data_IF_159041643126
#
_entry.id   IF_159041643126
#
_cell.length_a   1.000
_cell.length_b   1.000
_cell.length_c   1.000
_cell.angle_alpha   90.00
_cell.angle_beta   90.00
_cell.angle_gamma   90.00
#
_symmetry.space_group_name_H-M   'P 1'
#
loop_
_entity.id
_entity.type
_entity.pdbx_description
1 polymer ?
#
# COMPACT_ATOMS: atom_id res chain seq x y z
N UNK A 1 13.88 -14.12 -24.99
CA UNK A 1 13.02 -14.75 -23.79
C UNK A 1 11.78 -14.27 -24.04
N UNK A 2 10.72 -15.00 -24.07
CA UNK A 2 9.16 -14.40 -24.49
C UNK A 2 8.65 -14.46 -22.83
N UNK A 3 8.14 -13.64 -22.50
CA UNK A 3 7.37 -13.48 -20.83
C UNK A 3 5.83 -13.66 -21.78
N UNK A 4 5.14 -14.83 -21.10
CA UNK A 4 3.90 -15.34 -21.09
C UNK A 4 2.57 -15.52 -19.89
N UNK A 5 1.39 -15.47 -20.06
CA UNK A 5 0.79 -15.60 -18.81
C UNK A 5 0.94 -16.81 -18.84
N UNK A 6 0.49 -17.69 -17.69
CA UNK A 6 0.45 -18.87 -17.20
C UNK A 6 -0.89 -19.23 -17.14
N UNK A 7 -1.31 -20.48 -17.81
CA UNK A 7 -2.96 -21.54 -17.50
C UNK A 7 -3.11 -21.55 -16.15
N UNK A 8 -4.48 -22.51 -15.83
CA UNK A 8 -4.41 -23.23 -14.47
C UNK A 8 -3.62 -24.73 -14.51
N UNK A 9 -3.20 -25.03 -15.66
CA UNK A 9 -2.29 -26.32 -15.32
C UNK A 9 -0.95 -26.03 -14.71
N UNK A 10 -0.54 -24.74 -15.20
CA UNK A 10 1.19 -24.50 -14.55
C UNK A 10 1.02 -23.69 -13.65
N UNK A 11 -0.63 -23.96 -12.40
CA UNK A 11 -0.27 -22.87 -11.50
C UNK A 11 0.58 -24.08 -10.18
N UNK A 12 0.34 -24.91 -10.29
CA UNK A 12 1.36 -25.69 -9.36
C UNK A 12 2.79 -25.48 -9.62
N UNK A 13 3.05 -25.09 -10.93
CA UNK A 13 4.49 -24.78 -10.89
C UNK A 13 5.35 -23.71 -10.39
N UNK A 14 4.38 -22.63 -10.86
CA UNK A 14 3.58 -21.52 -9.97
C UNK A 14 4.20 -21.45 -7.90
N UNK A 15 3.24 -22.16 -8.24
CA UNK A 15 3.28 -22.41 -6.30
C UNK A 15 4.83 -23.34 -6.03
N UNK A 16 5.04 -24.25 -6.78
CA UNK A 16 6.34 -24.56 -6.34
C UNK A 16 7.62 -23.59 -5.91
N UNK A 17 7.37 -22.64 -7.14
CA UNK A 17 8.38 -21.68 -7.21
C UNK A 17 8.30 -21.11 -6.38
N UNK A 18 6.75 -19.88 -5.91
CA UNK A 18 6.94 -19.76 -4.47
C UNK A 18 7.55 -20.46 -3.63
N UNK A 19 7.27 -21.90 -3.00
CA UNK A 19 7.27 -22.44 -2.13
C UNK A 19 8.99 -22.50 -1.69
N UNK A 20 9.70 -22.54 -2.71
CA UNK A 20 11.01 -22.55 -3.22
C UNK A 20 11.37 -21.30 -2.31
N UNK A 21 11.21 -20.20 -3.00
CA UNK A 21 12.13 -18.23 -3.01
C UNK A 21 11.46 -18.23 -1.84
N UNK A 22 9.93 -18.57 -1.34
CA UNK A 22 9.84 -17.96 0.25
C UNK A 22 9.80 -19.02 1.29
N UNK A 23 10.64 -19.90 1.10
CA UNK A 23 10.93 -20.66 1.73
C UNK A 23 9.80 -21.34 3.25
N UNK A 24 8.49 -21.52 2.10
CA UNK A 24 7.11 -22.27 2.91
C UNK A 24 6.87 -23.67 2.38
N UNK A 25 5.99 -24.09 2.81
CA UNK A 25 5.60 -24.84 2.27
C UNK A 25 3.68 -25.04 2.66
N UNK A 26 3.16 -25.54 1.39
CA UNK A 26 1.92 -26.07 1.47
C UNK A 26 1.42 -26.79 2.26
N UNK A 27 0.47 -27.27 3.11
CA UNK A 27 0.13 -28.17 2.88
C UNK A 27 -0.51 -29.10 1.86
N UNK A 28 -0.89 -30.52 1.48
CA UNK A 28 -1.50 -30.65 0.89
C UNK A 28 -2.98 -30.68 0.60
N UNK A 29 -3.45 -30.64 1.68
CA UNK A 29 -4.64 -30.31 1.77
C UNK A 29 -5.88 -28.70 1.89
N UNK A 30 -4.23 -27.94 1.39
CA UNK A 30 -4.79 -26.34 1.38
C UNK A 30 -4.19 -26.40 -0.08
N UNK A 31 -3.55 -27.22 -1.17
CA UNK A 31 -3.44 -26.69 -2.17
C UNK A 31 -4.65 -26.33 -2.98
N UNK A 32 -5.83 -27.46 -3.01
CA UNK A 32 -6.81 -26.45 -3.92
C UNK A 32 -7.25 -25.47 -3.76
N UNK A 33 -7.68 -24.98 -2.57
CA UNK A 33 -7.95 -23.43 -2.10
C UNK A 33 -6.63 -22.63 -2.59
N UNK A 34 -5.41 -22.77 -2.69
CA UNK A 34 -4.85 -21.99 -2.82
C UNK A 34 -5.30 -21.68 -4.73
N UNK A 35 -5.62 -23.13 -5.20
CA UNK A 35 -4.96 -22.84 -6.75
C UNK A 35 -6.06 -22.12 -7.31
N UNK A 36 -7.55 -22.37 -6.47
CA UNK A 36 -8.78 -21.45 -6.88
C UNK A 36 -8.40 -19.80 -6.64
N UNK A 37 -7.49 -19.82 -5.84
CA UNK A 37 -7.14 -18.67 -5.27
C UNK A 37 -6.48 -17.75 -6.29
N UNK A 38 -5.60 -18.28 -7.12
CA UNK A 38 -4.93 -18.20 -8.33
C UNK A 38 -5.33 -17.84 -9.29
N UNK A 39 -6.85 -18.08 -9.78
CA UNK A 39 -7.06 -17.62 -10.70
C UNK A 39 -7.86 -16.37 -11.05
N UNK A 40 -7.71 -15.82 -9.90
CA UNK A 40 -8.17 -13.68 -9.83
C UNK A 40 -6.95 -13.49 -9.91
N UNK A 41 -5.44 -13.98 -10.26
CA UNK A 41 -4.55 -13.24 -10.42
C UNK A 41 -4.23 -13.49 -12.01
N UNK A 42 -3.48 -12.23 -12.60
CA UNK A 42 -2.71 -12.19 -13.77
C UNK A 42 -1.68 -12.65 -13.80
N UNK A 43 -0.54 -14.21 -13.87
CA UNK A 43 0.31 -14.69 -13.22
C UNK A 43 0.83 -14.36 -14.54
N UNK A 44 1.98 -14.32 -14.70
CA UNK A 44 2.88 -14.07 -16.02
C UNK A 44 4.28 -15.04 -15.55
N UNK A 45 5.04 -15.69 -16.51
CA UNK A 45 6.67 -16.59 -16.16
C UNK A 45 7.41 -16.48 -17.24
N UNK A 46 8.43 -16.88 -17.53
CA UNK A 46 9.72 -17.11 -17.96
C UNK A 46 9.85 -18.65 -18.59
N UNK A 47 10.16 -19.50 -19.46
CA UNK A 47 10.40 -20.82 -19.49
C UNK A 47 12.02 -20.32 -19.82
N UNK A 48 12.73 -21.64 -19.42
CA UNK A 48 13.88 -21.88 -19.78
C UNK A 48 13.43 -23.66 -20.23
N UNK A 49 13.70 -24.23 -21.32
CA UNK A 49 13.21 -25.46 -21.66
C UNK A 49 11.84 -25.48 -21.11
N UNK A 50 11.89 -26.83 -20.68
CA UNK A 50 10.34 -27.35 -19.30
C UNK A 50 10.05 -26.47 -18.31
N UNK A 51 11.39 -26.15 -18.34
CA UNK A 51 11.36 -24.97 -16.06
C UNK A 51 10.63 -23.96 -16.39
N UNK A 52 10.12 -23.63 -15.44
CA UNK A 52 9.71 -22.30 -14.69
C UNK A 52 10.44 -21.82 -14.69
N UNK A 53 11.19 -20.73 -15.18
CA UNK A 53 12.55 -19.98 -14.47
C UNK A 53 12.07 -18.49 -13.80
N UNK A 54 10.91 -18.09 -13.84
CA UNK A 54 10.84 -16.61 -13.31
C UNK A 54 8.98 -16.73 -13.01
N UNK A 55 8.78 -16.16 -12.37
CA UNK A 55 7.36 -15.33 -12.37
C UNK A 55 7.04 -14.33 -11.29
N UNK A 56 6.06 -13.57 -12.15
CA UNK A 56 5.58 -12.24 -11.53
C UNK A 56 3.81 -12.52 -11.34
N UNK A 57 3.25 -12.23 -10.16
CA UNK A 57 1.36 -11.96 -10.24
C UNK A 57 0.94 -10.68 -10.27
N UNK A 58 0.06 -10.12 -10.93
CA UNK A 58 -0.91 -8.87 -10.87
C UNK A 58 -1.83 -9.36 -10.49
N UNK A 59 -2.45 -8.77 -9.49
CA UNK A 59 -3.47 -8.91 -8.29
C UNK A 59 -4.41 -7.72 -8.86
N UNK A 60 -5.50 -7.95 -9.52
CA UNK A 60 -6.33 -6.70 -9.56
C UNK A 60 -7.15 -6.61 -8.26
N UNK A 61 -6.77 -5.04 -7.97
CA UNK A 61 -7.39 -4.31 -6.67
C UNK A 61 -7.67 -2.95 -6.50
N UNK A 62 -7.90 -2.40 -5.35
CA UNK A 62 -8.29 -0.94 -5.68
C UNK A 62 -7.76 -0.53 -5.03
N UNK A 63 -7.68 0.77 -4.61
CA UNK A 63 -7.48 1.67 -3.64
C UNK A 63 -7.74 3.04 -3.46
N UNK A 64 -7.98 3.74 -2.76
CA UNK A 64 -8.39 4.77 -2.03
C UNK A 64 -7.71 6.18 -1.95
N UNK A 65 -7.37 6.69 -3.02
CA UNK A 65 -6.01 8.31 -3.22
C UNK A 65 -7.25 9.19 -3.37
N UNK A 66 -6.40 9.94 -2.73
CA UNK A 66 -6.96 11.71 -2.36
C UNK A 66 -8.89 11.78 -2.67
N UNK A 67 -9.02 10.64 -1.97
CA UNK A 67 -10.99 10.57 -1.68
C UNK A 67 -11.56 9.82 -2.77
N UNK A 68 -10.44 8.94 -3.67
CA UNK A 68 -10.83 8.64 -4.96
C UNK A 68 -10.70 7.01 -4.60
N UNK A 69 -11.69 5.89 -5.60
CA UNK A 69 -10.66 4.65 -5.95
C UNK A 69 -10.44 4.49 -7.15
N UNK A 70 -9.44 4.03 -7.22
CA UNK A 70 -8.88 3.64 -8.39
C UNK A 70 -8.42 2.29 -8.25
N UNK A 71 -8.35 1.87 -9.76
CA UNK A 71 -7.70 0.45 -10.11
C UNK A 71 -6.20 0.48 -9.92
N UNK A 72 -6.04 -1.02 -9.01
CA UNK A 72 -4.73 -0.99 -8.92
C UNK A 72 -3.78 -2.15 -9.01
N UNK A 73 -2.47 -2.25 -9.48
CA UNK A 73 -2.01 -3.63 -9.63
C UNK A 73 -1.46 -4.49 -8.95
N UNK A 74 -1.59 -5.17 -8.12
CA UNK A 74 -0.86 -5.43 -7.43
C UNK A 74 0.23 -6.80 -7.35
N UNK A 75 1.57 -6.07 -7.18
CA UNK A 75 2.49 -6.82 -7.93
C UNK A 75 2.98 -7.81 -6.18
N UNK A 76 2.78 -8.95 -6.75
CA UNK A 76 2.76 -9.83 -5.53
C UNK A 76 3.87 -11.53 -6.46
N UNK A 77 4.00 -12.29 -5.73
CA UNK A 77 5.28 -13.11 -5.41
C UNK A 77 6.36 -13.44 -6.70
N UNK A 78 6.84 -12.43 -7.01
CA UNK A 78 7.94 -11.96 -7.81
C UNK A 78 9.46 -12.91 -7.28
N UNK A 79 9.68 -13.93 -8.09
CA UNK A 79 10.55 -15.29 -8.19
C UNK A 79 11.38 -15.65 -9.42
N UNK A 80 12.43 -16.05 -8.93
CA UNK A 80 13.07 -16.61 -10.11
C UNK A 80 14.25 -17.75 -9.37
N UNK A 81 14.35 -18.97 -9.70
CA UNK A 81 14.84 -20.03 -9.44
C UNK A 81 16.72 -19.36 -9.59
N UNK A 82 17.31 -20.11 -8.74
CA UNK A 82 18.97 -19.36 -8.43
C UNK A 82 19.62 -19.62 -9.71
N UNK A 83 19.69 -20.97 -10.18
CA UNK A 83 20.14 -21.48 -12.03
C UNK A 83 19.71 -20.40 -12.85
N UNK A 84 18.69 -19.84 -12.88
CA UNK A 84 18.00 -19.00 -13.30
C UNK A 84 18.41 -17.05 -13.44
N UNK A 85 18.97 -16.46 -12.45
CA UNK A 85 19.33 -15.85 -11.68
C UNK A 85 20.36 -14.72 -12.36
N UNK A 86 20.30 -13.80 -12.67
CA UNK A 86 21.37 -12.81 -13.43
C UNK A 86 21.17 -12.64 -14.79
N UNK A 87 20.13 -13.58 -15.27
CA UNK A 87 19.69 -13.89 -16.70
C UNK A 87 18.46 -12.27 -17.08
N UNK A 88 17.99 -11.59 -16.59
CA UNK A 88 17.32 -10.48 -17.03
C UNK A 88 16.03 -10.78 -16.80
N UNK A 89 15.13 -12.10 -16.62
CA UNK A 89 13.83 -12.74 -16.69
C UNK A 89 13.12 -11.58 -15.41
N UNK A 90 13.51 -11.44 -14.17
CA UNK A 90 12.66 -10.51 -13.41
C UNK A 90 12.20 -9.22 -14.38
N UNK A 91 13.63 -8.62 -14.40
CA UNK A 91 13.83 -7.48 -15.25
C UNK A 91 12.56 -7.10 -16.34
N UNK A 92 12.47 -8.25 -17.14
CA UNK A 92 11.54 -8.47 -17.99
C UNK A 92 10.21 -9.13 -17.62
N UNK A 93 9.89 -9.36 -16.73
CA UNK A 93 8.80 -9.60 -16.35
C UNK A 93 8.26 -8.43 -15.43
N UNK A 94 8.78 -7.44 -14.90
CA UNK A 94 8.47 -6.27 -14.52
C UNK A 94 7.87 -5.24 -15.58
N UNK A 95 8.73 -5.58 -16.25
CA UNK A 95 8.63 -4.44 -17.77
C UNK A 95 7.19 -4.63 -18.29
N UNK A 96 6.92 -5.92 -18.53
CA UNK A 96 6.03 -6.39 -18.92
C UNK A 96 4.60 -6.42 -18.31
N UNK A 97 4.60 -6.54 -16.46
CA UNK A 97 3.80 -6.47 -15.89
C UNK A 97 3.03 -4.81 -16.02
N UNK A 98 3.97 -3.94 -16.01
CA UNK A 98 4.12 -2.51 -16.37
C UNK A 98 3.04 -2.18 -17.91
N UNK A 99 3.29 -3.09 -18.51
CA UNK A 99 2.72 -3.02 -20.38
C UNK A 99 1.23 -2.92 -19.78
N UNK A 100 1.37 -4.48 -19.03
CA UNK A 100 -0.47 -5.29 -18.60
C UNK A 100 -1.14 -4.41 -17.95
N UNK A 101 -0.83 -3.63 -16.90
CA UNK A 101 -1.50 -2.54 -15.75
C UNK A 101 -2.01 -1.48 -16.51
N UNK A 102 -0.89 -1.29 -17.60
CA UNK A 102 -1.38 0.24 -18.27
C UNK A 102 -2.28 -0.21 -19.23
N UNK A 103 -2.27 -1.22 -19.78
CA UNK A 103 -3.47 -1.97 -20.74
C UNK A 103 -4.43 -2.01 -20.24
N UNK A 104 -4.79 -2.62 -18.88
CA UNK A 104 -5.99 -2.64 -17.99
C UNK A 104 -6.69 -1.92 -17.48
N UNK A 105 -5.84 -0.42 -17.47
CA UNK A 105 -6.20 0.97 -16.84
C UNK A 105 -5.81 1.01 -15.14
N UNK A 106 -4.87 0.12 -15.09
CA UNK A 106 -4.50 -0.32 -13.76
C UNK A 106 -3.41 1.51 -13.32
N UNK A 107 -4.23 2.23 -12.76
CA UNK A 107 -3.41 3.47 -13.16
C UNK A 107 -2.68 3.28 -11.73
N UNK A 108 -2.33 2.58 -10.57
CA UNK A 108 -1.70 2.77 -9.61
C UNK A 108 -0.92 0.85 -9.63
N UNK A 109 0.11 0.79 -8.79
CA UNK A 109 0.46 -0.35 -8.73
C UNK A 109 1.24 -0.13 -7.30
N UNK A 110 0.76 -0.98 -6.49
CA UNK A 110 1.74 -1.78 -4.88
C UNK A 110 1.95 -3.04 -4.84
N UNK A 111 3.38 -2.75 -3.97
CA UNK A 111 4.51 -3.65 -3.87
C UNK A 111 4.66 -4.54 -2.26
N UNK A 112 5.11 -5.46 -1.50
CA UNK A 112 5.44 -4.99 -0.49
C UNK A 112 7.31 -5.59 -0.92
N UNK A 113 7.91 -5.06 -0.70
CA UNK A 113 9.64 -5.25 -1.35
C UNK A 113 10.22 -6.24 -0.29
N UNK A 114 10.81 -7.25 -1.43
CA UNK A 114 12.30 -7.58 -0.65
C UNK A 114 13.40 -7.07 -0.11
N UNK A 115 13.51 -5.71 -1.25
CA UNK A 115 14.74 -5.24 -1.35
C UNK A 115 14.31 -3.73 -1.97
N UNK A 116 14.11 -2.84 -1.36
CA UNK A 116 13.25 -1.85 -1.57
C UNK A 116 14.23 -0.93 -2.72
N UNK A 117 15.79 -0.80 -2.95
CA UNK A 117 16.29 -0.62 -3.84
C UNK A 117 16.07 -1.67 -5.51
N UNK A 118 16.10 -2.68 -5.56
CA UNK A 118 15.71 -3.13 -6.28
C UNK A 118 14.64 -2.50 -7.08
N UNK A 119 13.39 -2.38 -6.20
CA UNK A 119 11.89 -1.96 -7.25
C UNK A 119 11.91 -0.35 -7.43
N UNK A 120 12.92 0.37 -6.25
CA UNK A 120 13.05 1.70 -6.80
C UNK A 120 13.80 2.11 -7.91
N UNK A 121 14.96 1.29 -8.83
CA UNK A 121 15.19 1.39 -10.05
C UNK A 121 14.09 1.05 -10.76
N UNK A 122 12.94 0.36 -10.85
CA UNK A 122 11.53 0.46 -11.80
C UNK A 122 10.64 1.66 -11.88
N UNK A 123 10.84 2.55 -10.56
CA UNK A 123 9.91 3.41 -10.54
C UNK A 123 9.20 3.41 -9.43
N UNK A 124 9.36 2.41 -8.55
CA UNK A 124 8.29 2.38 -7.40
C UNK A 124 9.00 3.01 -6.16
N UNK A 125 8.23 3.75 -5.08
CA UNK A 125 8.93 4.20 -4.51
C UNK A 125 7.98 3.80 -3.06
N UNK A 126 8.84 3.77 -1.95
CA UNK A 126 8.13 3.77 -0.61
C UNK A 126 6.77 4.99 -0.35
N UNK A 127 5.62 4.37 -0.30
CA UNK A 127 4.67 5.13 -0.02
C UNK A 127 3.94 5.21 1.22
N UNK A 128 4.56 4.33 2.39
CA UNK A 128 4.03 4.11 3.74
C UNK A 128 4.79 3.71 4.52
N UNK A 129 4.50 3.68 6.01
CA UNK A 129 5.22 3.36 7.22
C UNK A 129 4.44 2.97 8.11
N UNK A 130 5.08 1.74 8.68
CA UNK A 130 3.69 1.47 9.68
C UNK A 130 4.85 1.63 11.24
N UNK A 131 4.16 1.72 12.39
CA UNK A 131 4.50 2.33 13.71
C UNK A 131 4.14 1.37 14.62
N UNK A 132 5.26 0.77 15.37
CA UNK A 132 5.46 -0.63 15.86
C UNK A 132 5.36 -0.04 17.24
N UNK A 133 4.41 -0.16 18.60
CA UNK A 133 4.36 0.37 19.15
C UNK A 133 4.58 -1.10 20.39
N UNK A 134 5.39 -1.20 21.61
CA UNK A 134 5.72 -2.13 22.53
C UNK A 134 5.33 -1.45 23.98
N UNK A 135 4.04 -2.33 24.47
CA UNK A 135 4.00 -1.88 25.86
C UNK A 135 4.07 -2.97 26.72
N UNK A 136 4.48 -2.87 27.58
CA UNK A 136 4.50 -3.71 28.96
C UNK A 136 3.71 -3.95 30.00
N UNK A 137 3.12 -5.00 30.39
CA UNK A 137 2.06 -5.12 31.42
C UNK A 137 2.30 -4.35 32.40
N UNK A 138 3.15 -3.63 32.93
CA UNK A 138 3.12 -2.70 33.98
C UNK A 138 2.54 -0.86 33.62
N UNK A 139 2.63 -0.90 31.98
CA UNK A 139 1.77 0.00 31.29
C UNK A 139 0.42 0.26 30.90
N UNK A 140 -0.03 -0.89 30.83
CA UNK A 140 -1.72 -1.52 30.82
C UNK A 140 -2.29 -0.88 32.00
N UNK A 141 -2.70 0.41 31.59
CA UNK A 141 -3.34 1.95 32.53
C UNK A 141 -4.24 2.09 31.83
N UNK A 142 -5.47 1.69 32.22
CA UNK A 142 -7.06 1.77 31.59
C UNK A 142 -6.84 3.68 31.97
N UNK A 143 -7.44 4.19 30.81
CA UNK A 143 -7.94 5.71 30.73
C UNK A 143 -9.15 5.96 30.87
N UNK A 144 -9.53 7.60 30.68
CA UNK A 144 -10.81 7.47 30.62
C UNK A 144 -11.87 6.90 31.39
N UNK A 145 -13.09 7.38 31.39
CA UNK A 145 -14.54 6.48 32.05
C UNK A 145 -15.16 5.53 30.58
N UNK A 146 -15.03 4.09 31.06
CA UNK A 146 -15.84 3.09 30.23
C UNK A 146 -16.90 3.34 29.96
N UNK A 147 -17.46 3.20 28.51
CA UNK A 147 -18.62 3.06 27.93
C UNK A 147 -19.24 2.30 27.07
N UNK A 148 -19.90 1.83 26.45
CA UNK A 148 -20.65 1.22 25.36
C UNK A 148 -20.68 -0.23 26.26
N UNK A 149 -20.10 -0.81 24.86
CA UNK A 149 -19.73 -2.43 25.06
C UNK A 149 -18.65 -3.05 23.60
N UNK A 150 -18.20 -4.13 24.31
CA UNK A 150 -17.25 -4.48 23.11
C UNK A 150 -17.67 -6.10 23.50
N UNK A 151 -17.75 -6.49 21.52
CA UNK A 151 -17.95 -8.22 21.35
C UNK A 151 -17.11 -8.24 19.98
N UNK A 152 -16.45 -9.90 20.20
CA UNK A 152 -15.42 -10.34 19.48
C UNK A 152 -15.92 -11.31 18.75
N UNK A 153 -15.31 -11.47 17.52
CA UNK A 153 -15.82 -11.76 15.81
C UNK A 153 -14.84 -12.78 15.30
N UNK A 154 -15.13 -13.97 15.11
CA UNK A 154 -14.20 -15.09 14.45
C UNK A 154 -14.76 -14.39 13.28
N UNK A 155 -14.09 -15.16 11.97
CA UNK A 155 -13.88 -14.97 10.87
C UNK A 155 -15.37 -15.76 10.91
N UNK A 156 -15.80 -17.15 10.90
CA UNK A 156 -16.76 -17.04 10.83
C UNK A 156 -18.68 -16.38 11.49
N UNK A 157 -18.18 -15.21 11.87
CA UNK A 157 -18.92 -14.49 12.12
C UNK A 157 -18.51 -12.59 11.82
N UNK A 158 -18.03 -12.62 11.18
CA UNK A 158 -17.58 -11.68 10.15
C UNK A 158 -19.00 -10.51 9.50
N UNK A 159 -19.12 -9.28 9.62
CA UNK A 159 -20.16 -8.46 9.49
C UNK A 159 -19.72 -7.38 8.96
N UNK A 160 -20.73 -6.89 8.45
CA UNK A 160 -20.71 -5.53 7.64
C UNK A 160 -20.30 -4.02 8.05
N UNK A 161 -20.58 -4.02 9.56
CA UNK A 161 -20.31 -3.41 11.00
C UNK A 161 -18.40 -3.15 11.01
N UNK A 162 -17.84 -4.35 10.12
CA UNK A 162 -16.44 -4.34 10.80
C UNK A 162 -16.00 -3.68 9.34
N UNK A 163 -16.78 -3.79 7.81
CA UNK A 163 -16.09 -3.80 6.64
C UNK A 163 -16.43 -1.94 6.51
N UNK A 164 -17.82 -1.71 7.44
CA UNK A 164 -17.73 -0.11 7.46
C UNK A 164 -17.12 0.96 8.57
N UNK A 165 -16.76 0.65 9.65
CA UNK A 165 -15.68 0.84 10.20
C UNK A 165 -14.37 1.13 9.74
N UNK A 166 -14.04 -0.06 9.05
CA UNK A 166 -12.72 -0.02 8.20
C UNK A 166 -12.70 0.97 7.25
N UNK A 167 -13.45 1.01 6.08
CA UNK A 167 -14.12 2.10 4.89
C UNK A 167 -13.99 3.62 5.48
N UNK A 168 -14.56 3.76 6.75
CA UNK A 168 -14.43 5.19 7.49
C UNK A 168 -13.46 5.49 8.16
N UNK A 169 -12.34 4.57 8.64
CA UNK A 169 -11.52 4.88 9.12
C UNK A 169 -10.14 5.21 8.09
N UNK A 170 -10.54 4.07 6.87
CA UNK A 170 -9.57 4.40 6.19
C UNK A 170 -9.44 5.67 4.95
N UNK A 171 -10.59 6.53 5.04
CA UNK A 171 -11.07 7.51 4.42
C UNK A 171 -9.97 9.08 4.49
N UNK A 172 -9.29 8.62 5.65
CA UNK A 172 -8.61 9.57 6.74
C UNK A 172 -7.35 9.20 5.67
N UNK A 173 -6.92 8.34 5.03
CA UNK A 173 -5.65 7.89 4.36
C UNK A 173 -5.58 7.64 3.29
N UNK A 174 -4.90 8.37 2.37
CA UNK A 174 -3.86 7.79 0.92
C UNK A 174 -3.15 6.04 1.02
N UNK A 175 -3.89 5.52 -0.07
CA UNK A 175 -3.30 4.46 -0.01
C UNK A 175 -4.31 3.48 0.55
N UNK A 176 -5.07 3.37 1.13
CA UNK A 176 -5.71 2.75 1.89
C UNK A 176 -6.44 1.34 1.12
N UNK A 177 -6.63 0.05 0.82
CA UNK A 177 -7.08 -1.07 0.28
C UNK A 177 -8.46 -0.55 0.20
N UNK A 178 -9.19 -0.55 -0.97
CA UNK A 178 -10.85 -1.37 -0.96
C UNK A 178 -10.99 -2.45 -0.81
N UNK A 179 -11.54 -3.12 0.37
CA UNK A 179 -11.79 -4.78 0.69
C UNK A 179 -12.96 -4.66 0.52
N UNK A 180 -13.86 -6.01 0.02
CA UNK A 180 -14.31 -6.55 -0.83
C UNK A 180 -14.25 -7.66 0.76
N UNK A 181 -15.80 -7.97 0.49
CA UNK A 181 -15.87 -9.11 1.81
C UNK A 181 -15.17 -10.79 1.44
N UNK A 182 -14.85 -10.68 0.05
CA UNK A 182 -14.16 -11.94 -0.44
C UNK A 182 -12.67 -11.26 0.43
N UNK A 183 -11.84 -10.03 0.62
CA UNK A 183 -10.65 -9.99 0.94
C UNK A 183 -10.75 -9.90 2.59
N UNK A 184 -11.82 -9.46 3.13
CA UNK A 184 -11.65 -9.58 4.59
C UNK A 184 -11.85 -11.41 4.89
N UNK A 185 -12.66 -12.36 4.47
CA UNK A 185 -12.96 -13.53 4.69
C UNK A 185 -11.46 -14.41 4.33
N UNK A 186 -10.98 -13.60 3.29
CA UNK A 186 -9.76 -14.43 2.90
C UNK A 186 -8.09 -14.01 3.10
N UNK A 187 -8.08 -12.65 3.36
CA UNK A 187 -6.60 -12.37 3.63
C UNK A 187 -6.85 -11.47 4.89
N UNK A 188 -7.41 -11.04 6.08
CA UNK A 188 -7.67 -10.06 6.86
C UNK A 188 -7.15 -10.94 8.46
N UNK A 189 -8.10 -12.30 8.05
CA UNK A 189 -8.51 -12.85 9.85
C UNK A 189 -6.96 -13.53 9.69
N UNK A 190 -6.76 -14.48 9.31
CA UNK A 190 -5.16 -15.18 9.21
C UNK A 190 -6.27 -16.47 10.80
N UNK A 191 -5.17 -16.47 11.77
CA UNK A 191 -4.92 -16.88 13.29
C UNK A 191 -5.94 -15.99 14.05
N UNK A 192 -5.96 -14.61 13.84
CA UNK A 192 -6.82 -12.94 14.43
C UNK A 192 -8.20 -13.76 14.99
N UNK A 193 -8.56 -12.89 15.45
CA UNK A 193 -10.30 -12.34 15.92
C UNK A 193 -10.09 -10.89 15.97
N UNK A 194 -11.52 -10.15 15.60
CA UNK A 194 -11.57 -9.32 15.64
C UNK A 194 -12.69 -8.65 16.97
N UNK A 195 -12.27 -7.73 18.17
CA UNK A 195 -12.74 -7.10 18.80
C UNK A 195 -13.54 -5.65 18.59
N UNK A 196 -14.73 -5.45 18.99
CA UNK A 196 -15.59 -4.20 18.15
C UNK A 196 -15.87 -3.20 19.10
N UNK A 197 -16.29 -2.34 19.33
CA UNK A 197 -16.58 -1.37 20.13
C UNK A 197 -17.62 -0.88 19.33
N UNK A 198 -18.89 -0.74 19.91
CA UNK A 198 -20.01 -0.70 20.20
C UNK A 198 -20.76 0.50 21.46
N UNK A 199 -20.64 1.65 20.29
CA UNK A 199 -21.19 3.22 21.54
C UNK A 199 -22.56 2.54 22.61
N UNK A 200 -23.31 3.57 23.19
CA UNK A 200 -24.32 3.64 23.77
C UNK A 200 -25.79 3.11 22.97
N UNK A 201 -25.72 3.60 21.83
CA UNK A 201 -26.48 3.74 20.83
C UNK A 201 -26.38 2.34 20.22
N UNK A 202 -25.57 1.24 20.55
CA UNK A 202 -25.21 0.18 19.51
C UNK A 202 -24.52 0.12 18.32
N UNK A 203 -24.22 1.75 18.06
CA UNK A 203 -23.31 1.69 16.77
C UNK A 203 -21.87 1.02 16.63
N UNK A 204 -21.23 0.64 16.18
CA UNK A 204 -19.82 0.16 16.22
C UNK A 204 -19.09 1.17 15.73
N UNK A 205 -18.08 2.13 16.21
CA UNK A 205 -17.23 2.84 16.49
C UNK A 205 -15.72 3.19 16.57
N UNK A 206 -15.52 1.20 16.33
CA UNK A 206 -14.03 1.07 16.29
C UNK A 206 -13.81 -0.43 16.08
N UNK A 207 -13.07 -1.38 16.01
CA UNK A 207 -12.59 -2.24 15.66
C UNK A 207 -10.75 -2.99 16.26
N UNK A 208 -10.82 -3.71 16.82
CA UNK A 208 -8.78 -4.49 16.69
C UNK A 208 -8.99 -5.53 16.37
N UNK A 209 -8.40 -5.80 15.33
CA UNK A 209 -7.72 -7.06 14.77
C UNK A 209 -6.99 -7.65 15.55
N UNK A 210 -6.65 -8.62 16.21
CA UNK A 210 -5.58 -8.77 17.60
C UNK A 210 -5.74 -10.67 17.79
N UNK A 211 -4.45 -10.65 18.10
CA UNK A 211 -4.43 -12.77 18.82
C UNK A 211 -3.87 -12.46 20.21
N UNK A 212 -4.17 -13.23 21.24
CA UNK A 212 -3.83 -13.45 22.29
C UNK A 212 -2.86 -15.10 22.06
N UNK A 213 -1.40 -15.06 22.03
CA UNK A 213 -1.06 -16.40 22.57
C UNK A 213 0.31 -16.12 23.36
N UNK A 214 0.74 -17.19 23.86
CA UNK A 214 2.29 -17.50 24.83
C UNK A 214 2.81 -15.65 25.46
N UNK A 215 1.41 -15.44 26.15
CA UNK A 215 1.54 -14.33 27.40
C UNK A 215 1.96 -13.24 26.22
N UNK A 216 1.72 -12.98 24.95
CA UNK A 216 1.85 -12.27 24.21
C UNK A 216 0.07 -11.71 23.30
N UNK A 217 -0.33 -10.19 23.52
CA UNK A 217 -1.44 -9.53 22.74
C UNK A 217 -0.61 -8.72 21.69
N UNK A 218 -1.09 -9.66 19.95
CA UNK A 218 -0.39 -8.98 19.11
C UNK A 218 -1.74 -8.13 18.45
N UNK A 219 -1.55 -6.74 18.07
CA UNK A 219 -2.78 -6.02 17.41
C UNK A 219 -2.46 -5.55 16.22
N UNK A 220 -2.76 -6.13 15.07
CA UNK A 220 -1.95 -5.93 13.33
C UNK A 220 -3.22 -4.50 12.92
N UNK A 221 -4.49 -4.60 13.58
CA UNK A 221 -5.15 -2.95 12.86
C UNK A 221 -5.83 -3.06 13.85
N UNK A 222 -5.62 -1.72 14.24
CA UNK A 222 -6.29 -0.27 15.60
C UNK A 222 -7.12 0.31 14.88
N UNK A 223 -8.31 0.43 14.65
CA UNK A 223 -9.32 1.35 13.45
C UNK A 223 -10.24 1.48 14.60
N UNK A 224 -9.94 3.16 14.84
CA UNK A 224 -10.77 3.93 15.88
C UNK A 224 -11.21 5.22 15.46
N UNK A 225 -12.71 5.20 15.28
CA UNK A 225 -13.48 6.65 14.48
C UNK A 225 -13.79 8.37 15.16
N UNK A 226 -13.47 7.53 16.60
CA UNK A 226 -13.27 8.60 17.36
C UNK A 226 -12.76 8.51 18.52
N UNK A 227 -12.62 9.75 19.91
CA UNK A 227 -11.87 9.50 21.08
C UNK A 227 -12.43 8.20 21.75
N UNK A 228 -13.94 8.13 21.64
CA UNK A 228 -14.59 7.18 23.17
C UNK A 228 -14.16 6.18 22.31
N UNK A 229 -14.41 5.43 21.07
CA UNK A 229 -13.81 4.22 20.46
C UNK A 229 -12.58 3.97 21.07
N UNK A 230 -11.44 5.14 20.60
CA UNK A 230 -10.20 5.12 21.46
C UNK A 230 -9.78 4.25 22.71
N UNK A 231 -10.66 5.08 23.43
CA UNK A 231 -10.74 4.74 25.24
C UNK A 231 -11.37 3.86 25.37
N UNK A 232 -12.23 2.99 24.67
CA UNK A 232 -12.54 1.52 25.19
C UNK A 232 -11.90 0.77 24.18
N UNK A 233 -11.30 0.42 23.56
CA UNK A 233 -10.76 0.27 22.73
C UNK A 233 -8.72 -0.56 23.46
N UNK A 234 -8.71 0.72 23.80
CA UNK A 234 -7.47 0.87 24.76
C UNK A 234 -7.85 -0.10 26.47
N UNK A 235 -9.11 0.07 26.77
CA UNK A 235 -9.35 -0.02 28.26
C UNK A 235 -9.79 -1.65 27.98
N UNK A 236 -10.24 -2.24 26.95
CA UNK A 236 -10.17 -3.25 26.52
C UNK A 236 -8.91 -4.42 26.51
N UNK A 237 -7.90 -3.54 25.75
CA UNK A 237 -6.36 -4.29 25.53
C UNK A 237 -6.00 -4.31 27.30
N UNK A 238 -6.18 -2.99 28.16
CA UNK A 238 -5.80 -3.28 29.58
C UNK A 238 -6.30 -4.17 30.30
N UNK A 239 -7.67 -4.81 29.63
CA UNK A 239 -8.41 -5.91 30.63
C UNK A 239 -7.96 -7.41 30.68
N UNK A 240 -6.80 -7.19 29.53
CA UNK A 240 -5.74 -8.42 29.54
C UNK A 240 -4.51 -8.56 30.34
N UNK A 241 -4.62 -7.74 31.42
CA UNK A 241 -3.07 -7.49 32.42
C UNK A 241 -2.82 -8.86 32.89
N UNK A 242 -3.58 -9.72 33.31
CA UNK A 242 -3.59 -10.83 34.10
C UNK A 242 -3.31 -11.99 33.03
N UNK A 243 -3.31 -11.79 31.65
CA UNK A 243 -3.25 -12.57 30.31
C UNK A 243 -1.65 -12.45 29.94
N UNK A 244 -1.04 -11.00 29.82
CA UNK A 244 -0.01 -10.78 28.77
C UNK A 244 1.04 -10.06 29.33
N UNK A 245 2.05 -10.20 29.18
CA UNK A 245 3.07 -9.65 29.71
C UNK A 245 3.87 -8.36 28.88
N UNK A 246 3.12 -8.88 27.38
CA UNK A 246 3.35 -7.54 26.37
C UNK A 246 2.65 -7.38 25.07
N UNK A 247 1.76 -6.44 25.30
CA UNK A 247 0.84 -5.96 23.78
C UNK A 247 2.12 -5.14 22.53
N UNK A 248 1.98 -5.53 21.50
CA UNK A 248 1.75 -4.99 20.32
C UNK A 248 1.59 -4.47 19.39
N UNK A 249 1.45 -3.25 19.04
CA UNK A 249 0.34 -2.52 18.60
C UNK A 249 0.86 -1.90 16.99
N UNK A 250 0.32 -2.39 15.86
CA UNK A 250 0.72 -1.81 14.41
C UNK A 250 -0.30 -0.62 14.17
N UNK A 251 0.24 0.74 14.12
CA UNK A 251 -0.88 1.76 13.69
C UNK A 251 0.13 2.67 12.79
N UNK A 252 -0.71 3.52 11.86
CA UNK A 252 -0.20 4.73 11.05
C UNK A 252 0.91 5.49 11.89
N UNK A 253 2.13 6.12 11.21
CA UNK A 253 2.55 6.92 11.85
C UNK A 253 2.31 8.18 12.00
N UNK A 254 1.28 8.36 11.73
CA UNK A 254 0.22 9.83 11.78
C UNK A 254 -1.09 9.45 12.69
N UNK A 255 -1.09 8.69 13.35
CA UNK A 255 -2.42 8.13 14.22
C UNK A 255 -2.24 8.49 15.46
N UNK A 256 -3.05 9.57 16.56
CA UNK A 256 -2.65 10.04 17.54
C UNK A 256 -1.77 8.91 19.19
N UNK A 257 -1.97 7.64 18.56
CA UNK A 257 -1.52 6.72 19.85
C UNK A 257 0.25 6.47 20.11
N UNK A 258 0.63 7.00 20.55
CA UNK A 258 0.11 6.90 22.33
C UNK A 258 -0.25 8.09 23.26
N UNK A 259 -0.26 8.92 21.88
CA UNK A 259 -0.20 10.78 23.23
C UNK A 259 -1.32 10.55 23.89
N UNK A 260 -2.41 10.10 23.78
CA UNK A 260 -3.56 10.28 24.77
C UNK A 260 -3.42 9.37 26.23
N UNK A 261 -2.85 8.81 26.09
CA UNK A 261 -2.24 7.84 27.37
C UNK A 261 -1.72 8.40 28.65
N UNK A 262 -2.14 7.52 29.90
CA UNK A 262 -1.40 8.71 30.88
C UNK A 262 0.33 8.43 31.05
N UNK A 263 0.37 7.72 30.53
CA UNK A 263 1.95 7.23 30.39
C UNK A 263 2.40 6.58 28.76
N UNK A 264 2.89 7.97 27.96
CA UNK A 264 3.01 7.86 26.61
C UNK A 264 4.37 7.13 26.24
N UNK A 265 5.57 6.89 27.21
CA UNK A 265 6.65 6.84 27.15
C UNK A 265 6.69 5.32 26.58
N UNK A 266 6.53 5.02 25.54
CA UNK A 266 6.43 3.55 25.18
C UNK A 266 7.62 3.39 23.82
N UNK A 267 8.54 2.24 24.01
CA UNK A 267 9.49 2.06 22.86
C UNK A 267 8.22 1.76 21.74
N UNK A 268 8.51 2.17 20.73
CA UNK A 268 8.17 2.74 19.17
C UNK A 268 9.13 3.01 18.69
N UNK A 269 9.14 1.63 17.21
CA UNK A 269 9.87 1.62 16.02
C UNK A 269 8.91 2.35 14.93
N UNK A 270 9.70 2.75 13.52
CA UNK A 270 8.88 3.20 12.72
C UNK A 270 9.92 2.57 11.18
N UNK A 271 8.84 1.56 10.35
CA UNK A 271 9.51 0.68 9.60
C UNK A 271 8.93 0.98 8.04
N UNK A 272 9.86 1.08 6.86
CA UNK A 272 8.99 1.49 5.84
C UNK A 272 8.43 -0.06 4.87
N UNK A 273 7.38 0.23 4.62
CA UNK A 273 6.23 -1.15 4.48
C UNK A 273 6.37 -1.49 3.27
N UNK A 274 5.31 -0.19 2.31
CA UNK A 274 5.39 -0.52 1.33
C UNK A 274 5.51 0.19 0.17
N UNK A 275 5.61 -0.20 -0.76
CA UNK A 275 5.89 0.82 -1.98
C UNK A 275 4.53 0.59 -3.07
N UNK A 276 4.84 2.11 -4.11
CA UNK A 276 3.75 2.11 -4.69
C UNK A 276 4.20 2.83 -6.06
N UNK A 277 3.75 3.14 -6.88
CA UNK A 277 3.94 3.55 -8.19
C UNK A 277 2.78 3.97 -9.09
N UNK A 278 2.97 5.27 -9.84
CA UNK A 278 2.12 5.62 -10.97
C UNK A 278 2.41 4.32 -12.07
N UNK A 279 1.36 3.98 -12.85
CA UNK A 279 1.48 2.90 -13.86
C UNK A 279 0.96 4.36 -14.96
N UNK A 280 0.34 5.16 -15.23
CA UNK A 280 0.14 5.85 -16.67
C UNK A 280 0.29 7.40 -16.06
N UNK A 281 1.10 8.45 -15.75
CA UNK A 281 0.65 9.65 -15.31
C UNK A 281 -0.45 10.36 -16.27
N UNK A 282 -0.24 10.13 -17.39
CA UNK A 282 -1.15 11.21 -18.14
C UNK A 282 -2.78 10.88 -17.77
N UNK A 283 -3.25 9.32 -17.73
CA UNK A 283 -4.32 8.96 -17.05
C UNK A 283 -4.90 9.41 -15.65
N UNK A 284 -3.75 9.66 -14.77
CA UNK A 284 -3.74 9.41 -13.22
C UNK A 284 -3.49 10.80 -13.18
N UNK A 285 -3.19 11.70 -13.93
CA UNK A 285 -2.81 13.58 -13.23
C UNK A 285 -4.10 14.30 -14.16
N UNK A 286 -4.55 13.39 -15.58
CA UNK A 286 -6.10 13.66 -15.81
C UNK A 286 -7.42 13.40 -15.29
N UNK A 287 -6.87 12.96 -14.16
CA UNK A 287 -8.14 12.44 -13.23
C UNK A 287 -7.74 12.61 -11.83
N UNK A 288 -6.52 13.10 -10.99
CA UNK A 288 -6.46 13.35 -9.96
C UNK A 288 -6.99 14.95 -9.55
N UNK A 289 -7.71 15.22 -8.62
CA UNK A 289 -8.38 16.42 -8.02
C UNK A 289 -6.90 16.78 -7.33
N UNK A 290 -6.61 18.19 -7.97
CA UNK A 290 -5.85 18.86 -7.61
C UNK A 290 -6.37 20.28 -6.70
N UNK A 291 -5.98 20.96 -5.42
CA UNK A 291 -6.60 22.51 -5.32
C UNK A 291 -6.76 23.32 -6.16
N UNK A 292 -7.87 23.95 -6.33
CA UNK A 292 -7.92 25.05 -6.86
C UNK A 292 -7.02 26.22 -6.85
N UNK A 293 -5.97 26.93 -7.73
CA UNK A 293 -5.08 27.91 -7.30
C UNK A 293 -4.98 28.42 -8.89
N UNK A 294 -4.90 29.64 -8.97
CA UNK A 294 -4.69 30.38 -10.21
C UNK A 294 -3.41 30.25 -11.19
N UNK A 295 -2.75 29.50 -10.12
CA UNK A 295 -1.39 29.51 -10.93
C UNK A 295 -1.01 28.29 -11.82
N UNK A 296 -0.18 28.22 -12.61
CA UNK A 296 0.37 26.81 -13.55
C UNK A 296 1.66 26.65 -13.33
N UNK A 297 1.75 25.45 -13.01
CA UNK A 297 2.66 24.64 -12.92
C UNK A 297 3.35 23.03 -14.30
N UNK A 298 4.91 23.25 -14.41
CA UNK A 298 4.74 22.14 -15.58
C UNK A 298 5.63 21.18 -14.70
N UNK A 299 5.09 20.24 -14.73
CA UNK A 299 6.27 18.97 -14.62
C UNK A 299 7.04 18.25 -15.93
N UNK A 300 7.83 18.34 -15.65
CA UNK A 300 9.01 17.28 -16.73
C UNK A 300 9.17 15.23 -16.04
N UNK A 301 8.84 14.91 -16.78
CA UNK A 301 8.64 13.46 -16.22
C UNK A 301 9.19 12.48 -16.80
N UNK A 302 10.09 11.48 -16.08
CA UNK A 302 11.27 10.64 -16.63
C UNK A 302 10.99 9.55 -15.89
N UNK A 303 10.90 8.22 -17.23
CA UNK A 303 10.39 7.02 -16.66
C UNK A 303 10.79 5.99 -17.51
N UNK A 304 12.07 5.11 -17.00
CA UNK A 304 12.69 4.99 -18.26
C UNK A 304 11.98 3.51 -18.13
N UNK A 305 10.97 2.45 -17.73
CA UNK A 305 10.50 1.44 -17.81
C UNK A 305 9.63 1.68 -18.35
N UNK A 306 8.35 2.80 -18.43
CA UNK A 306 7.37 2.97 -18.50
C UNK A 306 7.15 4.16 -20.02
N UNK A 307 7.67 4.38 -20.98
CA UNK A 307 8.21 5.49 -21.70
C UNK A 307 7.02 5.70 -22.54
N UNK A 308 5.70 5.70 -21.80
CA UNK A 308 4.37 6.46 -22.04
C UNK A 308 4.30 7.30 -21.24
N UNK A 309 4.87 7.47 -19.92
CA UNK A 309 5.15 8.45 -18.45
C UNK A 309 5.96 9.74 -19.17
N UNK A 310 7.06 9.55 -20.31
CA UNK A 310 7.91 10.26 -20.30
C UNK A 310 6.92 11.99 -21.07
N UNK A 311 7.16 12.54 -20.67
CA UNK A 311 6.89 14.44 -21.59
C UNK A 311 6.83 15.10 -19.71
N UNK A 312 6.10 16.38 -20.61
CA UNK A 312 5.61 17.83 -19.68
C UNK A 312 4.69 17.73 -19.69
N UNK A 313 4.12 18.11 -18.36
CA UNK A 313 2.44 17.95 -18.42
C UNK A 313 2.35 19.19 -17.42
N UNK A 314 1.17 19.97 -17.92
CA UNK A 314 0.55 21.15 -17.48
C UNK A 314 -0.31 21.26 -16.32
N UNK A 315 0.01 21.41 -15.15
CA UNK A 315 -0.88 21.21 -14.07
C UNK A 315 -1.68 23.21 -13.84
N UNK A 316 -3.17 22.70 -14.66
CA UNK A 316 -3.86 23.84 -14.12
C UNK A 316 -5.28 24.07 -13.64
N UNK A 317 -5.82 24.89 -13.50
CA UNK A 317 -6.87 24.78 -12.96
C UNK A 317 -8.38 24.44 -14.44
N UNK A 318 -7.76 24.72 -15.40
CA UNK A 318 -8.90 24.01 -16.49
C UNK A 318 -8.75 22.30 -16.78
N UNK A 319 -7.52 21.70 -15.94
CA UNK A 319 -7.34 20.01 -15.84
C UNK A 319 -5.44 20.14 -16.78
N UNK A 320 -5.20 19.09 -16.52
CA UNK A 320 -3.69 18.67 -16.96
C UNK A 320 -4.05 18.26 -18.72
N UNK A 321 -2.88 19.47 -19.38
CA UNK A 321 -2.54 19.73 -20.86
C UNK A 321 -1.02 18.62 -20.81
N UNK A 322 -1.13 17.74 -21.41
CA UNK A 322 0.28 16.37 -21.69
C UNK A 322 0.70 17.42 -22.95
N UNK A 323 1.67 16.84 -23.18
CA UNK A 323 2.95 17.23 -24.29
C UNK A 323 4.22 16.10 -24.06
N UNK A 324 3.84 15.08 -24.96
CA UNK A 324 4.40 14.08 -25.01
C UNK A 324 6.25 14.47 -25.80
N UNK A 325 6.82 13.83 -25.85
CA UNK A 325 8.24 13.98 -26.82
C UNK A 325 8.09 13.56 -27.99
N UNK A 326 7.95 14.22 -28.78
CA UNK A 326 8.57 13.39 -30.01
C UNK A 326 9.17 12.44 -30.24
N UNK A 327 9.36 11.48 -30.99
CA UNK A 327 10.26 10.33 -31.18
C UNK A 327 11.27 10.87 -31.80
N UNK A 328 12.29 11.05 -31.71
CA UNK A 328 13.83 11.60 -32.58
C UNK A 328 14.14 13.10 -32.30
N UNK A 329 13.23 13.83 -31.20
CA UNK A 329 13.71 14.89 -30.84
C UNK A 329 14.73 14.71 -29.44
N UNK A 330 15.93 14.84 -29.48
CA UNK A 330 16.97 15.21 -28.51
C UNK A 330 16.77 16.89 -28.40
N UNK A 331 15.62 17.40 -27.18
CA UNK A 331 15.68 18.37 -26.88
C UNK A 331 16.95 19.15 -26.19
N UNK A 332 18.13 19.36 -27.26
CA UNK A 332 19.50 19.48 -26.98
C UNK A 332 19.69 20.78 -25.68
N UNK A 333 18.73 21.02 -24.99
CA UNK A 333 18.58 21.69 -23.27
C UNK A 333 17.22 21.46 -22.98
N UNK A 334 16.73 20.79 -21.86
CA UNK A 334 15.58 20.79 -21.12
C UNK A 334 15.20 22.33 -20.91
N UNK A 335 13.78 22.03 -21.10
CA UNK A 335 12.85 23.26 -20.76
C UNK A 335 13.16 23.86 -19.54
N UNK A 336 13.81 25.21 -19.64
CA UNK A 336 13.95 26.07 -18.85
C UNK A 336 13.15 26.47 -17.66
N UNK A 337 11.62 25.92 -17.90
CA UNK A 337 10.75 26.21 -16.77
C UNK A 337 10.46 25.07 -16.46
N UNK A 338 9.54 24.83 -15.57
CA UNK A 338 9.01 23.39 -14.84
C UNK A 338 10.11 22.80 -13.82
N UNK A 339 9.54 21.80 -13.25
CA UNK A 339 10.29 20.78 -12.29
C UNK A 339 10.06 19.49 -12.91
N UNK A 340 11.73 18.74 -12.95
CA UNK A 340 12.02 17.56 -13.48
C UNK A 340 12.31 17.07 -12.43
N UNK A 341 11.35 16.01 -12.18
CA UNK A 341 10.96 14.42 -11.47
C UNK A 341 11.17 13.40 -11.82
N UNK A 342 11.62 12.50 -11.42
CA UNK A 342 11.19 10.35 -11.81
C UNK A 342 9.60 10.58 -11.73
N UNK A 343 9.72 9.03 -12.49
CA UNK A 343 8.24 8.67 -11.69
C UNK A 343 8.07 7.98 -10.31
N UNK A 344 9.32 7.97 -9.42
CA UNK A 344 9.25 7.89 -8.12
C UNK A 344 8.81 9.13 -7.68
N UNK A 345 9.49 9.97 -7.53
CA UNK A 345 9.48 11.12 -6.81
C UNK A 345 7.66 11.52 -6.84
N UNK A 346 7.37 11.91 -8.27
CA UNK A 346 5.76 11.91 -8.69
C UNK A 346 4.61 10.85 -7.78
N UNK A 347 5.30 9.49 -7.85
CA UNK A 347 4.38 8.71 -7.08
C UNK A 347 4.27 8.60 -5.56
N UNK A 348 5.48 9.24 -5.15
CA UNK A 348 5.62 9.75 -3.56
C UNK A 348 5.04 10.49 -3.13
N UNK A 349 4.66 11.75 -4.40
CA UNK A 349 3.74 13.29 -3.76
C UNK A 349 1.95 12.72 -3.93
N UNK A 350 2.28 12.23 -5.05
CA UNK A 350 0.71 11.78 -5.52
C UNK A 350 -0.03 11.20 -4.79
N UNK A 351 0.73 9.85 -4.17
CA UNK A 351 -0.04 8.65 -3.03
C UNK A 351 0.02 9.56 -1.39
N UNK A 352 0.67 10.90 -1.30
CA UNK A 352 0.40 11.87 -0.92
C UNK A 352 2.04 11.33 0.93
N UNK A 353 2.88 10.46 0.19
CA UNK A 353 3.74 9.72 1.17
C UNK A 353 5.24 11.57 1.16
N UNK A 354 5.14 12.06 0.58
CA UNK A 354 5.99 13.09 0.57
C UNK A 354 5.54 14.50 -0.05
N UNK A 355 6.24 15.93 0.70
CA UNK A 355 5.52 16.57 0.00
C UNK A 355 6.43 16.86 -1.32
N UNK A 356 5.81 18.12 -2.03
CA UNK A 356 6.98 18.56 -3.59
C UNK A 356 8.03 19.39 -2.67
N UNK A 357 7.88 20.06 -1.58
CA UNK A 357 8.99 20.57 -0.78
C UNK A 357 9.57 19.85 -0.28
N UNK A 358 9.52 18.99 0.30
CA UNK A 358 10.68 18.19 1.18
C UNK A 358 11.44 17.04 -0.15
N UNK A 359 11.12 17.24 -1.56
CA UNK A 359 11.47 15.93 -2.28
C UNK A 359 12.40 17.18 -2.79
N UNK A 360 12.11 19.06 -3.11
CA UNK A 360 12.63 19.51 -3.84
C UNK A 360 14.06 19.93 -2.72
N UNK A 361 14.04 19.91 -1.44
CA UNK A 361 14.77 20.28 -0.87
C UNK A 361 15.90 18.77 -0.33
N UNK A 362 15.61 17.77 -0.48
CA UNK A 362 16.50 16.55 -1.15
C UNK A 362 17.10 16.45 -2.43
N UNK A 363 16.39 17.10 -2.79
CA UNK A 363 17.24 17.33 -4.70
C UNK A 363 16.45 16.30 -5.89
N UNK A 364 15.54 15.63 -5.45
CA UNK A 364 14.82 14.59 -5.87
C UNK A 364 13.67 15.36 -7.21
N UNK A 365 13.33 16.91 -6.68
CA UNK A 365 12.51 17.45 -7.82
C UNK A 365 13.62 18.77 -8.03
N UNK A 366 13.63 19.12 -9.33
CA UNK A 366 15.08 20.19 -9.81
C UNK A 366 14.16 20.79 -10.73
N UNK A 367 13.94 22.50 -10.33
CA UNK A 367 13.75 23.68 -11.09
C UNK A 367 13.69 25.04 -10.42
N UNK A 368 13.05 25.84 -10.84
CA UNK A 368 12.97 27.12 -10.14
C UNK A 368 12.01 27.13 -8.35
N UNK A 369 12.46 27.40 -7.49
CA UNK A 369 11.41 27.07 -6.24
C UNK A 369 10.28 27.05 -6.38
N UNK A 370 10.06 28.26 -6.92
CA UNK A 370 8.34 29.18 -7.00
C UNK A 370 7.34 28.05 -7.61
N UNK A 371 7.70 27.30 -8.44
CA UNK A 371 7.24 26.16 -9.03
C UNK A 371 6.79 25.04 -8.25
N UNK A 372 7.69 24.61 -7.60
CA UNK A 372 7.79 23.82 -6.03
C UNK A 372 6.91 23.98 -4.87
N UNK A 373 6.73 25.22 -5.11
CA UNK A 373 6.07 26.15 -3.94
C UNK A 373 4.41 26.20 -4.23
N UNK A 374 4.59 26.49 -5.79
CA UNK A 374 3.13 26.13 -6.28
C UNK A 374 2.57 24.80 -6.49
N UNK A 375 3.34 23.50 -6.87
CA UNK A 375 2.78 22.22 -6.74
C UNK A 375 2.36 22.09 -5.40
N UNK A 376 3.50 22.35 -4.30
CA UNK A 376 3.30 22.32 -2.90
C UNK A 376 1.57 22.67 -2.53
N UNK A 377 1.52 23.60 -2.93
CA UNK A 377 -0.14 24.58 -2.64
C UNK A 377 -1.03 23.62 -3.61
N UNK A 378 -0.94 22.78 -4.50
CA UNK A 378 -1.90 22.14 -5.47
C UNK A 378 -2.02 20.90 -5.66
N UNK A 379 -0.89 20.20 -4.56
CA UNK A 379 -0.99 19.03 -4.22
C UNK A 379 -1.95 18.91 -2.68
N UNK A 380 -2.96 18.01 -2.23
CA UNK A 380 -4.24 18.36 -1.67
C UNK A 380 -3.14 17.70 -0.35
N UNK A 381 -3.43 17.75 1.25
CA UNK A 381 -2.24 17.58 2.18
C UNK A 381 -3.30 16.08 2.72
N UNK A 382 -2.45 15.11 2.45
CA UNK A 382 -2.72 13.65 2.55
C UNK A 382 -2.10 12.88 3.18
N UNK A 383 -2.14 12.22 4.38
CA UNK A 383 -1.18 11.09 5.01
C UNK A 383 -1.69 9.41 4.21
N UNK A 384 -0.21 9.12 3.81
CA UNK A 384 -0.80 7.92 3.55
C UNK A 384 -0.18 6.78 4.26
N UNK A 385 -1.29 5.69 4.28
CA UNK A 385 -1.41 4.29 5.06
C UNK A 385 -1.58 3.49 4.45
N UNK A 386 -1.31 1.94 5.09
CA UNK A 386 -1.89 0.58 4.46
C UNK A 386 -1.51 -0.37 5.48
N UNK A 387 -2.88 -0.83 5.65
CA UNK A 387 -2.85 -2.31 6.40
C UNK A 387 -2.19 -3.84 5.66
N UNK A 388 -2.82 -3.63 4.65
CA UNK A 388 -2.78 -4.85 3.81
C UNK A 388 -1.58 -6.06 3.62
N UNK A 389 -1.61 -6.62 3.13
CA UNK A 389 -0.27 -7.53 2.29
C UNK A 389 -0.67 -8.56 1.30
N UNK A 390 0.24 -8.50 0.57
CA UNK A 390 -0.23 -9.23 -0.62
C UNK A 390 0.93 -9.61 -1.25
#
# INVERSE_FOLDING_TARGET
MSVRKLTENEYLEAMKLSMYAFQYNVPEADIPARMERLKNHAIFGIWEGESLAAKLHIIPLKVHINGFEWDMGGVAGVAAYPEFRRKGHVSSLIKHALAEMNNKDQLFSFLHPFDISFYRKYGWEIFTEYKKTLIKKIDLKMTGKPSGTIKRFTKNQHTLTIEKIYKEYMQRYSGGLVRDSYWWENFVYSDYQIAVYFNDSGEGQGYLLFKVKDNKMDIEEFAALNQEARVNLWNFICQHDSMVEEVKIITSVHDPFPYYLNQPNLKMEVFPYFMGRIVNAGKCLGQYSFNENSENVFLHIEDHHAPWNNGSYLIADEGVRVFKEKAGSQCINPPARGLHMSINALSAIIIGYKRPMELYDLGEIKGPRNDAEILERKIPVQKSFFYDFF
#
